data_IF_590183243682
#
_entry.id   IF_590183243682
#
_cell.length_a   1.000
_cell.length_b   1.000
_cell.length_c   1.000
_cell.angle_alpha   90.00
_cell.angle_beta   90.00
_cell.angle_gamma   90.00
#
_symmetry.space_group_name_H-M   'P 1'
#
loop_
_entity.id
_entity.type
_entity.pdbx_description
1 polymer ?
#
# COMPACT_ATOMS: atom_id res chain seq x y z
N UNK A 1 -9.55 -10.79 6.19
CA UNK A 1 -8.69 -9.60 5.22
C UNK A 1 -9.28 -10.03 4.24
N UNK A 2 -9.01 -8.96 3.13
CA UNK A 2 -9.31 -9.06 1.76
C UNK A 2 -8.18 -8.79 0.90
N UNK A 3 -8.16 -8.92 -0.19
CA UNK A 3 -6.66 -8.16 -1.03
C UNK A 3 -7.81 -7.93 -2.53
N UNK A 4 -7.35 -7.12 -2.93
CA UNK A 4 -7.82 -6.37 -4.52
C UNK A 4 -6.14 -6.90 -5.31
N UNK A 5 -6.10 -7.24 -5.63
CA UNK A 5 -4.95 -7.50 -7.39
C UNK A 5 -4.51 -6.23 -8.34
N UNK A 6 -3.98 -5.94 -8.37
CA UNK A 6 -3.69 -5.32 -9.75
C UNK A 6 -4.63 -5.47 -11.37
N UNK A 7 -4.82 -6.86 -11.05
CA UNK A 7 -5.58 -6.86 -12.09
C UNK A 7 -7.08 -6.60 -12.52
N UNK A 8 -7.47 -6.14 -11.14
CA UNK A 8 -8.93 -5.16 -11.15
C UNK A 8 -9.00 -3.81 -11.27
N UNK A 9 -7.37 -3.21 -11.73
CA UNK A 9 -6.82 -1.69 -12.18
C UNK A 9 -7.42 -2.02 -13.40
N UNK A 10 -7.74 -0.48 -13.89
CA UNK A 10 -8.02 -0.19 -15.84
C UNK A 10 -6.85 0.02 -16.17
N UNK A 11 -5.52 0.34 -15.74
CA UNK A 11 -4.40 0.58 -16.53
C UNK A 11 -3.41 -0.04 -15.33
N UNK A 12 -3.20 -1.41 -15.30
CA UNK A 12 -2.15 -1.88 -13.76
C UNK A 12 -0.52 -2.06 -14.70
N UNK A 13 -0.72 -1.63 -15.85
CA UNK A 13 0.52 -1.94 -16.74
C UNK A 13 1.61 0.18 -16.61
N UNK A 14 0.49 0.66 -16.15
CA UNK A 14 0.63 1.98 -16.26
C UNK A 14 1.84 1.75 -14.74
N UNK A 15 1.43 1.71 -13.94
CA UNK A 15 1.81 1.95 -12.21
C UNK A 15 2.52 0.16 -11.70
N UNK A 16 2.56 -0.80 -12.62
CA UNK A 16 3.70 -2.06 -12.99
C UNK A 16 2.62 -2.96 -11.76
N UNK A 17 1.25 -3.08 -11.68
CA UNK A 17 0.32 -3.71 -11.07
C UNK A 17 0.14 -5.16 -11.40
N UNK A 18 0.31 -5.81 -12.38
CA UNK A 18 0.18 -6.74 -12.64
C UNK A 18 0.78 -7.91 -11.51
N UNK A 19 0.20 -9.07 -11.19
CA UNK A 19 0.71 -9.81 -10.37
C UNK A 19 0.40 -9.61 -9.15
N UNK A 20 0.28 -8.09 -8.05
CA UNK A 20 0.76 -7.35 -7.31
C UNK A 20 -0.56 -7.22 -6.52
N UNK A 21 -0.29 -7.06 -5.26
CA UNK A 21 -1.40 -6.93 -4.27
C UNK A 21 -1.75 -5.43 -4.40
N UNK A 22 -2.81 -4.87 -4.75
CA UNK A 22 -3.35 -3.60 -5.20
C UNK A 22 -3.55 -2.47 -3.55
N UNK A 23 -4.67 -3.35 -3.03
CA UNK A 23 -5.59 -3.10 -1.78
C UNK A 23 -5.70 -4.16 -0.92
N UNK A 24 -5.40 -4.00 0.97
CA UNK A 24 -5.69 -5.31 1.45
C UNK A 24 -6.36 -4.24 2.47
N UNK A 25 -7.36 -4.94 2.58
CA UNK A 25 -8.70 -4.33 4.01
C UNK A 25 -7.95 -5.41 5.00
N UNK A 26 -7.51 -5.37 6.07
CA UNK A 26 -7.16 -5.92 7.28
C UNK A 26 -7.91 -5.18 8.52
N UNK A 27 -7.75 -5.59 9.65
CA UNK A 27 -8.78 -5.12 11.02
C UNK A 27 -8.26 -3.98 11.33
N UNK A 28 -6.80 -3.66 11.01
CA UNK A 28 -6.75 -2.12 11.16
C UNK A 28 -6.77 -1.29 10.53
N UNK A 29 -7.31 -1.28 9.05
CA UNK A 29 -7.89 -0.66 8.30
C UNK A 29 -7.63 -1.30 6.66
N UNK A 30 -6.98 -0.31 5.69
CA UNK A 30 -6.95 -0.23 4.51
C UNK A 30 -5.68 0.22 4.12
N UNK A 31 -4.48 -0.91 3.29
CA UNK A 31 -2.77 -0.46 3.28
C UNK A 31 -3.55 -0.37 1.17
N UNK A 32 -2.54 0.38 0.48
CA UNK A 32 -2.88 0.82 -0.70
C UNK A 32 -1.11 0.65 -1.06
N UNK A 33 -1.00 -0.41 -1.92
CA UNK A 33 0.40 0.06 -3.15
C UNK A 33 -0.11 1.07 -4.01
N UNK A 34 0.37 1.98 -4.13
CA UNK A 34 0.12 2.88 -5.12
C UNK A 34 0.92 2.66 -6.85
N UNK A 35 2.05 2.33 -6.47
CA UNK A 35 2.96 1.97 -7.46
C UNK A 35 4.37 0.88 -7.09
N UNK A 36 4.62 0.37 -7.96
CA UNK A 36 6.12 -1.13 -7.91
C UNK A 36 6.61 -0.34 -9.27
N UNK A 37 7.81 -0.61 -8.41
CA UNK A 37 9.20 -0.93 -9.73
C UNK A 37 9.13 -1.92 -10.91
N UNK A 38 10.22 -2.02 -11.72
CA UNK A 38 10.25 -3.01 -12.54
C UNK A 38 10.18 -4.62 -12.04
N UNK A 39 10.68 -4.43 -10.67
CA UNK A 39 10.92 -5.74 -10.09
C UNK A 39 9.64 -6.21 -9.26
N UNK A 40 8.64 -5.25 -8.60
CA UNK A 40 7.80 -5.62 -8.18
C UNK A 40 7.49 -5.08 -6.68
N UNK A 41 8.53 -3.90 -6.35
CA UNK A 41 9.08 -3.71 -5.13
C UNK A 41 7.77 -2.31 -4.84
N UNK A 42 7.16 -2.21 -3.83
CA UNK A 42 6.24 -1.48 -3.47
C UNK A 42 7.22 0.07 -3.59
N UNK A 43 6.79 1.01 -4.71
CA UNK A 43 7.46 2.35 -4.30
C UNK A 43 6.62 3.50 -3.39
N UNK A 44 5.75 3.57 -3.17
CA UNK A 44 4.57 3.90 -2.69
C UNK A 44 3.61 3.53 -1.76
N UNK A 45 3.15 3.72 -0.47
CA UNK A 45 2.37 3.17 0.38
C UNK A 45 1.60 3.68 1.11
N UNK A 46 -0.03 3.77 0.76
CA UNK A 46 -0.79 4.86 1.57
C UNK A 46 -1.75 3.50 2.59
N UNK A 47 -1.75 4.23 3.99
CA UNK A 47 -2.40 3.45 5.27
C UNK A 47 -3.49 4.45 5.69
N UNK A 48 -4.84 3.83 5.68
CA UNK A 48 -5.97 4.48 6.29
C UNK A 48 -6.53 3.82 7.04
N UNK A 49 -6.57 4.02 8.77
CA UNK A 49 -7.03 3.34 9.50
C UNK A 49 -8.53 3.33 10.02
N UNK A 50 -9.02 1.89 10.58
CA UNK A 50 -10.42 1.95 10.67
C UNK A 50 -10.61 3.16 11.67
N UNK A 51 -11.96 3.39 11.63
CA UNK A 51 -13.20 4.64 12.43
C UNK A 51 -13.23 4.16 13.57
N UNK A 52 -13.47 3.25 13.69
CA UNK A 52 -13.19 2.52 15.03
C UNK A 52 -11.98 1.62 15.56
N UNK A 53 -11.25 1.96 16.36
CA UNK A 53 -9.70 1.25 16.91
C UNK A 53 -10.43 0.28 17.79
N UNK A 54 -11.27 0.33 18.25
CA UNK A 54 -11.94 -0.80 19.70
C UNK A 54 -12.49 -2.20 18.98
N UNK A 55 -13.05 -1.64 18.13
CA UNK A 55 -14.06 -2.85 17.72
C UNK A 55 -13.65 -3.19 16.32
N UNK A 56 -13.62 -4.92 16.09
CA UNK A 56 -13.24 -5.17 15.15
C UNK A 56 -14.15 -5.09 13.95
N UNK A 57 -13.96 -4.21 13.00
CA UNK A 57 -14.84 -3.90 12.04
C UNK A 57 -15.16 -4.86 11.56
N UNK A 58 -16.93 -5.30 11.17
CA UNK A 58 -17.14 -6.52 10.23
C UNK A 58 -17.30 -6.30 8.49
N UNK A 59 -16.25 -6.62 7.97
CA UNK A 59 -16.14 -6.68 6.83
C UNK A 59 -16.86 -8.05 5.80
N UNK A 60 -17.82 -8.42 6.46
CA UNK A 60 -18.37 -9.54 5.54
C UNK A 60 -18.61 -8.96 4.12
N UNK A 61 -19.42 -7.48 4.11
CA UNK A 61 -19.73 -7.01 2.77
C UNK A 61 -18.70 -6.99 1.58
N UNK A 62 -17.56 -7.29 2.23
CA UNK A 62 -16.23 -6.55 1.57
C UNK A 62 -16.14 -8.04 0.91
N UNK A 63 -16.32 -9.01 1.10
CA UNK A 63 -15.91 -10.27 0.76
C UNK A 63 -16.70 -11.05 -0.17
N UNK A 64 -18.02 -10.77 -1.18
CA UNK A 64 -18.85 -11.08 -1.99
C UNK A 64 -18.79 -10.06 -3.31
N UNK A 65 -18.14 -8.80 -2.79
CA UNK A 65 -17.96 -7.97 -4.20
C UNK A 65 -16.50 -7.59 -4.74
N UNK A 66 -16.43 -8.36 -6.15
CA UNK A 66 -15.09 -8.01 -6.89
C UNK A 66 -14.61 -6.87 -7.61
N UNK A 67 -15.48 -5.77 -7.67
CA UNK A 67 -15.26 -4.80 -8.27
C UNK A 67 -14.70 -3.64 -7.37
N UNK A 68 -13.88 -2.93 -7.61
CA UNK A 68 -12.82 -2.80 -6.93
C UNK A 68 -13.24 -1.12 -5.90
N UNK A 69 -14.37 -0.07 -7.16
CA UNK A 69 -14.86 0.58 -6.87
C UNK A 69 -15.82 0.56 -5.73
N UNK A 70 -16.64 -0.32 -5.76
CA UNK A 70 -17.37 -0.75 -4.65
C UNK A 70 -17.23 -1.25 -3.80
N UNK A 71 -15.70 -2.03 -3.76
CA UNK A 71 -14.88 -2.31 -2.45
C UNK A 71 -14.49 -0.93 -1.38
N UNK A 72 -14.00 0.10 -2.38
CA UNK A 72 -13.83 0.96 -1.68
C UNK A 72 -15.26 2.21 -1.33
N UNK A 73 -16.26 1.59 -2.09
CA UNK A 73 -17.44 2.66 -1.74
C UNK A 73 -17.50 2.11 0.22
N UNK A 74 -18.10 0.75 -0.26
CA UNK A 74 -18.38 -0.10 1.14
C UNK A 74 -16.98 0.14 2.27
N UNK A 75 -16.16 0.21 1.93
CA UNK A 75 -15.24 0.26 3.13
C UNK A 75 -14.51 1.94 3.51
N UNK A 76 -14.93 2.65 2.78
CA UNK A 76 -15.13 4.60 3.29
C UNK A 76 -15.83 4.59 4.56
N UNK A 77 -16.95 4.28 4.94
CA UNK A 77 -17.55 4.47 6.15
C UNK A 77 -17.04 3.34 7.00
N UNK A 78 -15.75 2.41 7.06
CA UNK A 78 -15.24 1.68 7.85
C UNK A 78 -13.80 2.30 8.46
N UNK A 79 -13.25 3.43 7.65
CA UNK A 79 -11.81 4.33 7.57
C UNK A 79 -12.09 5.59 7.77
N UNK A 80 -11.25 6.03 8.38
CA UNK A 80 -10.67 7.32 9.17
C UNK A 80 -11.05 7.64 8.04
N UNK A 81 -10.65 9.38 7.72
CA UNK A 81 -10.50 10.25 6.62
C UNK A 81 -9.32 10.42 6.25
N UNK A 82 -8.35 10.48 7.02
CA UNK A 82 -7.00 10.68 7.35
C UNK A 82 -6.48 9.39 6.50
N UNK A 83 -5.14 9.74 6.06
CA UNK A 83 -4.34 8.71 4.62
C UNK A 83 -3.17 9.79 5.04
N UNK A 84 -2.02 8.11 5.48
CA UNK A 84 -0.74 8.26 6.15
C UNK A 84 0.35 7.28 5.01
N UNK A 85 0.90 8.31 4.35
CA UNK A 85 1.89 7.50 2.49
C UNK A 85 3.12 7.70 3.24
N UNK A 86 3.66 6.48 2.75
CA UNK A 86 5.42 5.94 2.92
C UNK A 86 5.58 6.29 1.32
N UNK A 87 6.77 6.72 1.53
CA UNK A 87 7.66 6.22 -0.44
C UNK A 87 8.90 6.13 -0.05
N UNK A 88 9.42 5.28 -1.13
CA UNK A 88 10.72 4.97 -1.02
C UNK A 88 11.18 4.78 -2.08
N UNK A 89 12.90 4.88 -2.28
CA UNK A 89 13.46 4.93 -3.64
C UNK A 89 14.11 3.88 -3.33
N UNK A 90 14.49 2.61 -4.32
CA UNK A 90 15.42 1.39 -4.21
C UNK A 90 16.26 1.83 -5.15
N UNK A 91 17.57 1.10 -4.68
CA UNK A 91 18.48 0.58 -5.73
C UNK A 91 18.48 -0.89 -6.63
N UNK A 92 19.23 -0.84 -7.49
CA UNK A 92 19.23 -1.80 -8.58
C UNK A 92 18.94 -3.36 -7.99
N UNK A 93 19.49 -3.47 -6.32
CA UNK A 93 19.81 -4.39 -5.46
C UNK A 93 18.25 -5.17 -4.50
N UNK A 94 17.48 -4.00 -4.81
CA UNK A 94 16.22 -4.16 -3.85
C UNK A 94 16.85 -3.44 -2.61
N UNK A 95 17.31 -2.66 -2.23
CA UNK A 95 17.27 -1.97 -1.05
C UNK A 95 17.40 -0.46 -0.95
N UNK A 96 16.52 -0.22 0.24
CA UNK A 96 16.09 1.28 0.23
C UNK A 96 17.27 2.15 0.66
N UNK A 97 17.27 3.17 -0.72
CA UNK A 97 17.77 4.57 -0.43
C UNK A 97 17.24 5.75 0.01
N UNK A 98 16.11 6.02 -0.30
CA UNK A 98 15.38 7.10 0.46
C UNK A 98 14.02 6.48 1.10
N UNK A 99 13.72 6.95 2.28
CA UNK A 99 12.10 6.69 2.77
C UNK A 99 11.44 7.98 3.02
N UNK A 100 10.47 8.53 2.81
CA UNK A 100 9.78 9.65 3.38
C UNK A 100 8.37 9.07 3.91
N UNK A 101 8.12 9.34 4.97
CA UNK A 101 7.29 9.34 5.97
C UNK A 101 5.84 10.44 5.79
N UNK A 102 5.14 10.13 6.77
CA UNK A 102 4.05 10.79 6.44
C UNK A 102 4.21 12.07 6.87
N UNK A 103 4.69 12.23 7.66
CA UNK A 103 4.45 13.69 8.12
C UNK A 103 5.95 14.47 7.29
N UNK A 104 6.50 14.29 6.44
CA UNK A 104 7.43 14.71 4.98
C UNK A 104 9.04 14.23 6.04
N UNK A 105 9.02 13.42 7.06
CA UNK A 105 10.64 13.47 7.05
C UNK A 105 11.03 12.36 6.51
N UNK A 106 12.41 12.45 5.85
CA UNK A 106 13.01 11.62 4.71
C UNK A 106 14.38 11.24 5.97
N UNK A 107 14.27 9.90 5.46
CA UNK A 107 15.66 8.81 5.95
C UNK A 107 16.43 8.75 4.56
N UNK A 108 17.65 9.04 4.78
CA UNK A 108 18.68 8.91 3.57
C UNK A 108 19.72 7.61 4.05
N UNK A 109 19.79 6.20 3.16
CA UNK A 109 20.47 5.47 3.55
C UNK A 109 21.79 5.01 2.24
N UNK A 110 22.93 5.07 2.84
CA UNK A 110 24.11 4.53 1.57
C UNK A 110 24.59 3.29 2.08
N UNK A 111 25.07 2.59 0.80
CA UNK A 111 25.97 0.96 1.39
C UNK A 111 27.11 1.07 0.56
N UNK A 112 28.27 0.58 1.30
CA UNK A 112 29.25 0.43 1.01
C UNK A 112 29.69 -0.65 0.01
N UNK A 113 31.09 -0.54 -1.16
CA UNK A 113 31.47 -1.76 -1.04
C UNK A 113 30.71 -3.28 -1.13
N UNK A 114 30.62 -3.89 0.10
CA UNK A 114 30.34 -5.22 0.90
C UNK A 114 28.93 -5.18 1.00
N UNK A 115 27.80 -4.13 0.56
CA UNK A 115 26.67 -4.21 0.71
C UNK A 115 25.85 -4.21 1.83
N UNK A 116 27.11 -3.30 3.29
CA UNK A 116 26.60 -3.29 4.66
C UNK A 116 25.96 -1.56 4.43
N UNK A 117 25.09 -0.84 5.31
CA UNK A 117 24.50 0.39 5.53
C UNK A 117 25.63 0.97 6.26
N UNK A 118 26.10 2.35 5.74
CA UNK A 118 27.23 2.75 6.33
C UNK A 118 26.15 4.25 7.04
#
# INVERSE_FOLDING_TARGET
MRTVYGESLATPEDTNHRGQAYRTYDTAGMLEATEFDFKGNPLSQTRRFASDFKTRPDRIALASVTDPATIQGLANSLLESETFTLSMTLDALDRVVTSTTPDSSITSYSYGEGGLLQ
#
